data_IF_909046030410
#
_entry.id   IF_909046030410
#
_cell.length_a   1.000
_cell.length_b   1.000
_cell.length_c   1.000
_cell.angle_alpha   90.00
_cell.angle_beta   90.00
_cell.angle_gamma   90.00
#
_symmetry.space_group_name_H-M   'P 1'
#
loop_
_entity.id
_entity.type
_entity.pdbx_description
1 polymer ?
#
# COMPACT_ATOMS: atom_id res chain seq x y z
N UNK A 1 1.29 -36.60 24.36
CA UNK A 1 1.47 -36.20 22.63
C UNK A 1 1.11 -34.54 22.69
N UNK A 2 1.97 -33.54 22.38
CA UNK A 2 1.72 -32.17 22.35
C UNK A 2 1.81 -32.04 20.53
N UNK A 3 0.56 -31.59 20.35
CA UNK A 3 0.52 -30.69 19.35
C UNK A 3 0.44 -29.39 19.36
N UNK A 4 1.41 -28.46 19.54
CA UNK A 4 1.51 -27.16 19.24
C UNK A 4 2.04 -26.44 17.99
N UNK A 5 0.95 -25.32 18.13
CA UNK A 5 0.12 -24.78 16.67
C UNK A 5 1.66 -23.62 16.22
N UNK A 6 2.14 -23.42 15.28
CA UNK A 6 3.37 -22.71 15.24
C UNK A 6 2.67 -21.09 15.04
N UNK A 7 1.55 -21.17 14.64
CA UNK A 7 1.32 -19.38 14.13
C UNK A 7 0.94 -18.37 15.35
N UNK A 8 2.05 -18.23 16.09
CA UNK A 8 1.87 -16.92 17.01
C UNK A 8 1.50 -15.65 16.02
N UNK A 9 0.77 -15.67 15.74
CA UNK A 9 0.31 -14.23 14.87
C UNK A 9 0.85 -13.01 14.91
N UNK A 10 1.72 -12.36 15.33
CA UNK A 10 2.26 -11.51 15.18
C UNK A 10 1.75 -9.97 14.24
N UNK A 11 0.80 -9.62 15.26
CA UNK A 11 0.13 -8.38 14.21
C UNK A 11 1.04 -7.67 13.96
N UNK A 12 1.62 -7.79 12.67
CA UNK A 12 1.79 -6.51 11.68
C UNK A 12 0.98 -5.16 11.57
N UNK A 13 1.42 -4.16 11.75
CA UNK A 13 0.89 -3.32 11.38
C UNK A 13 0.43 -3.71 9.58
N UNK A 14 -0.61 -3.43 9.78
CA UNK A 14 -1.09 -2.80 7.84
C UNK A 14 -0.63 -2.18 7.57
N UNK A 15 0.61 -1.83 7.04
CA UNK A 15 1.39 -0.62 5.67
C UNK A 15 0.91 -1.47 4.87
N UNK A 16 0.47 -0.25 3.98
CA UNK A 16 0.18 -0.96 2.54
C UNK A 16 1.70 -0.63 1.83
N UNK A 17 1.99 -1.62 1.64
CA UNK A 17 3.40 -1.85 0.77
C UNK A 17 2.52 -1.72 -0.64
N UNK A 18 2.14 -0.34 -1.51
CA UNK A 18 1.93 -0.17 -2.88
C UNK A 18 3.27 -0.77 -4.02
N UNK A 19 2.25 -1.18 -5.04
CA UNK A 19 3.17 -1.64 -6.52
C UNK A 19 2.70 -0.66 -7.52
N UNK A 20 3.60 -0.15 -7.67
CA UNK A 20 3.34 0.91 -9.46
C UNK A 20 4.72 0.61 -9.75
N UNK A 21 4.29 0.26 -11.43
CA UNK A 21 5.35 0.05 -12.39
C UNK A 21 6.02 1.24 -12.64
N UNK A 22 5.59 2.87 -12.45
CA UNK A 22 5.96 3.60 -12.93
C UNK A 22 6.32 4.75 -11.91
N UNK A 23 7.33 5.05 -11.36
CA UNK A 23 7.57 6.35 -10.52
C UNK A 23 7.43 7.38 -10.91
N UNK A 24 6.45 8.31 -10.77
CA UNK A 24 6.45 9.90 -11.03
C UNK A 24 6.55 10.24 -10.00
N UNK A 25 7.69 11.25 -9.96
CA UNK A 25 8.39 11.93 -9.29
C UNK A 25 7.87 12.71 -8.22
N UNK A 26 8.03 12.19 -6.89
CA UNK A 26 7.37 12.70 -5.58
C UNK A 26 8.14 13.63 -5.37
N UNK A 27 8.05 15.03 -5.56
CA UNK A 27 8.67 16.23 -4.61
C UNK A 27 8.83 17.17 -4.62
N UNK A 28 7.68 18.26 -4.95
CA UNK A 28 8.49 19.68 -4.44
C UNK A 28 7.76 19.57 -2.96
N UNK A 29 9.11 19.98 -2.35
CA UNK A 29 9.67 20.86 -0.99
C UNK A 29 8.84 20.81 0.27
N UNK A 30 8.63 19.62 1.14
CA UNK A 30 9.21 20.06 2.45
C UNK A 30 9.18 18.48 3.42
N UNK A 31 10.15 18.48 4.17
CA UNK A 31 10.10 17.61 5.66
C UNK A 31 10.73 16.53 5.87
N UNK A 32 12.14 16.29 5.10
CA UNK A 32 12.24 14.40 5.64
C UNK A 32 12.01 13.98 6.89
N UNK A 33 11.15 12.95 7.23
CA UNK A 33 11.04 12.10 8.46
C UNK A 33 10.75 10.64 7.74
N UNK A 34 11.80 9.86 7.34
CA UNK A 34 11.73 8.24 7.34
C UNK A 34 12.47 7.74 5.70
N UNK A 35 14.00 8.35 5.68
CA UNK A 35 14.51 7.44 5.05
C UNK A 35 13.77 7.04 3.54
N UNK A 36 15.14 7.66 2.73
CA UNK A 36 15.09 6.98 1.34
C UNK A 36 15.09 5.72 0.86
N UNK A 37 13.88 5.14 1.08
CA UNK A 37 13.72 3.75 0.53
C UNK A 37 12.80 3.60 -0.40
N UNK A 38 13.96 4.30 -1.48
CA UNK A 38 13.90 3.55 -2.79
C UNK A 38 14.46 2.40 -3.29
N UNK A 39 13.32 1.40 -3.34
CA UNK A 39 13.92 0.10 -3.47
C UNK A 39 13.72 -0.75 -4.72
N UNK A 40 13.94 -1.16 -5.80
CA UNK A 40 13.64 -1.74 -6.65
C UNK A 40 13.67 -3.61 -6.39
N UNK A 41 12.27 -3.79 -6.25
CA UNK A 41 12.25 -5.39 -6.09
C UNK A 41 12.04 -6.12 -7.69
N UNK A 42 12.27 -7.68 -7.90
CA UNK A 42 11.80 -8.38 -8.55
C UNK A 42 11.09 -9.24 -8.40
N UNK A 43 9.89 -9.20 -8.99
CA UNK A 43 8.71 -9.99 -8.71
C UNK A 43 9.18 -11.22 -9.19
N UNK A 44 8.78 -12.59 -8.79
CA UNK A 44 8.64 -13.66 -9.53
C UNK A 44 8.63 -14.14 -10.92
N UNK A 45 7.64 -13.23 -11.44
CA UNK A 45 7.69 -13.54 -13.00
C UNK A 45 8.56 -12.50 -14.04
N UNK A 46 9.90 -12.17 -13.28
CA UNK A 46 10.52 -10.92 -13.52
C UNK A 46 10.33 -9.62 -13.84
N UNK A 47 8.90 -9.08 -13.48
CA UNK A 47 8.32 -7.92 -13.32
C UNK A 47 9.31 -6.79 -12.39
N UNK A 48 9.44 -5.56 -12.52
CA UNK A 48 10.35 -4.81 -11.75
C UNK A 48 8.89 -3.73 -10.94
N UNK A 49 9.38 -3.64 -9.91
CA UNK A 49 8.49 -2.96 -8.75
C UNK A 49 9.80 -2.30 -8.13
N UNK A 50 9.25 -0.83 -8.05
CA UNK A 50 9.47 0.25 -7.02
C UNK A 50 8.87 0.13 -5.73
N UNK A 51 9.77 0.38 -4.52
CA UNK A 51 8.87 0.45 -3.40
C UNK A 51 9.60 1.75 -2.99
N UNK A 52 8.71 2.39 -2.80
CA UNK A 52 8.40 4.26 -1.96
C UNK A 52 7.63 4.78 -1.25
N UNK A 53 7.58 5.55 -0.18
CA UNK A 53 7.18 6.19 0.37
C UNK A 53 5.46 6.51 -0.66
N UNK A 54 4.63 6.07 0.21
CA UNK A 54 3.10 7.17 -0.94
C UNK A 54 3.36 8.38 -0.34
N UNK A 55 2.47 9.57 -1.48
CA UNK A 55 2.92 11.09 -1.88
C UNK A 55 1.32 11.68 -1.91
N UNK A 56 1.07 12.50 -1.94
CA UNK A 56 -0.23 13.08 -1.85
C UNK A 56 -0.43 12.73 -3.43
N UNK A 57 0.40 12.88 -4.16
CA UNK A 57 0.27 12.81 -5.78
C UNK A 57 -0.20 11.24 -6.26
N UNK A 58 -0.52 10.55 -5.50
CA UNK A 58 -0.88 9.30 -5.53
C UNK A 58 -2.26 8.72 -5.20
N UNK A 59 -2.62 9.83 -5.20
CA UNK A 59 -4.38 9.44 -4.77
C UNK A 59 -5.05 8.81 -5.97
N UNK A 60 -4.94 9.37 -7.23
CA UNK A 60 -5.65 8.56 -8.46
C UNK A 60 -5.35 7.58 -9.15
N UNK A 61 -3.66 7.23 -8.15
CA UNK A 61 -3.20 5.49 -8.92
C UNK A 61 -3.82 5.14 -7.90
N UNK A 62 -3.96 5.22 -6.48
CA UNK A 62 -4.44 4.48 -5.11
C UNK A 62 -6.07 4.11 -5.53
N UNK A 63 -6.81 5.13 -5.94
CA UNK A 63 -7.69 4.89 -6.15
C UNK A 63 -8.38 3.99 -7.61
N UNK A 64 -7.59 3.87 -8.44
CA UNK A 64 -7.32 2.89 -9.79
C UNK A 64 -7.23 1.75 -9.20
N UNK A 65 -5.91 1.69 -8.93
CA UNK A 65 -5.79 0.27 -7.69
C UNK A 65 -6.79 -0.39 -6.86
N UNK A 66 -7.45 0.16 -5.99
CA UNK A 66 -8.21 -0.56 -4.95
C UNK A 66 -9.73 -0.77 -5.78
N UNK A 67 -9.91 -0.11 -7.25
CA UNK A 67 -11.22 -0.35 -8.19
C UNK A 67 -10.62 -1.87 -8.64
N UNK A 68 -9.29 -2.05 -8.94
CA UNK A 68 -8.93 -3.01 -9.73
C UNK A 68 -9.22 -4.50 -8.70
N UNK A 69 -9.12 -3.90 -7.55
CA UNK A 69 -8.90 -5.62 -6.33
C UNK A 69 -10.12 -5.87 -6.89
N UNK A 70 -10.34 -7.53 -6.20
CA UNK A 70 -11.32 -7.97 -6.69
C UNK A 70 -11.99 -7.75 -5.18
N UNK A 71 -13.15 -8.33 -5.23
CA UNK A 71 -14.19 -8.26 -4.35
C UNK A 71 -13.57 -9.04 -3.03
N UNK A 72 -13.08 -10.20 -3.08
CA UNK A 72 -13.00 -10.89 -2.17
C UNK A 72 -11.05 -10.22 -1.43
N UNK A 73 -10.57 -10.04 -2.27
CA UNK A 73 -9.69 -9.50 -1.96
C UNK A 73 -9.71 -7.91 -0.67
N UNK A 74 -10.86 -7.10 -1.38
CA UNK A 74 -11.54 -5.67 -0.28
C UNK A 74 -12.08 -6.34 0.53
N UNK A 75 -13.00 -7.66 0.83
CA UNK A 75 -13.36 -7.89 1.68
C UNK A 75 -12.53 -8.68 2.49
N UNK A 76 -11.11 -9.24 2.37
CA UNK A 76 -10.48 -9.88 3.67
C UNK A 76 -9.61 -8.57 4.01
N UNK A 77 -9.28 -7.32 3.29
CA UNK A 77 -8.61 -6.27 4.12
C UNK A 77 -9.72 -5.59 4.91
N UNK A 78 -10.80 -5.05 4.45
CA UNK A 78 -11.82 -4.24 5.05
C UNK A 78 -13.25 -4.66 5.76
N UNK A 79 -13.42 -5.63 5.33
CA UNK A 79 -14.70 -6.54 6.29
C UNK A 79 -16.18 -6.12 5.43
N UNK A 80 -15.33 -5.56 4.22
CA UNK A 80 -16.64 -4.97 2.81
C UNK A 80 -15.77 -5.11 1.58
N UNK A 81 -16.74 -6.15 0.69
CA UNK A 81 -16.11 -6.26 -0.54
C UNK A 81 -16.46 -5.17 -1.55
N UNK A 82 -17.72 -4.75 -1.36
CA UNK A 82 -18.73 -3.47 -2.35
C UNK A 82 -17.78 -2.12 -1.74
N UNK A 83 -17.17 -1.97 -0.52
CA UNK A 83 -16.65 -0.86 -0.15
C UNK A 83 -16.01 0.14 -1.62
N UNK A 84 -16.32 1.71 -1.17
CA UNK A 84 -15.30 2.19 -2.30
C UNK A 84 -14.75 3.44 -1.08
N UNK A 85 -13.27 3.92 -1.23
CA UNK A 85 -13.23 4.91 -0.03
C UNK A 85 -13.63 6.42 -1.01
N UNK A 86 -13.73 7.46 -0.31
CA UNK A 86 -14.29 9.03 -0.56
C UNK A 86 -12.57 9.51 -0.50
N UNK A 87 -13.07 10.71 -1.16
CA UNK A 87 -11.64 11.35 -1.58
C UNK A 87 -10.93 11.51 -0.14
N UNK A 88 -11.58 12.02 0.86
CA UNK A 88 -11.01 12.60 1.98
C UNK A 88 -10.12 11.30 3.04
N UNK A 89 -10.67 9.81 2.62
CA UNK A 89 -10.27 8.95 3.08
C UNK A 89 -9.04 8.56 1.86
N UNK A 90 -8.77 9.11 0.89
CA UNK A 90 -7.98 8.87 -0.03
C UNK A 90 -6.35 9.55 0.46
N UNK A 91 -7.13 10.85 0.37
CA UNK A 91 -6.56 11.89 1.13
C UNK A 91 -5.57 11.52 2.54
N UNK A 92 -5.93 11.01 3.38
CA UNK A 92 -5.30 10.54 4.56
C UNK A 92 -4.41 9.31 4.19
N UNK A 93 -4.39 8.76 3.35
CA UNK A 93 -3.84 7.43 2.79
C UNK A 93 -2.60 7.71 2.19
N UNK A 94 -2.98 8.69 1.05
CA UNK A 94 -1.56 9.53 0.52
C UNK A 94 -0.73 10.15 1.34
N UNK A 95 -1.56 10.76 2.21
CA UNK A 95 -0.96 11.70 2.97
C UNK A 95 -0.68 11.57 4.38
N UNK A 96 -0.60 10.42 4.95
CA UNK A 96 -0.59 10.08 6.33
C UNK A 96 -0.01 11.18 7.36
N UNK A 97 0.54 11.45 7.44
CA UNK A 97 0.83 12.48 8.13
C UNK A 97 1.14 14.22 7.70
N UNK A 98 0.14 14.99 7.52
CA UNK A 98 -0.59 16.45 6.74
C UNK A 98 0.36 17.49 7.39
#
# INVERSE_FOLDING_TARGET
MSTESPFKSARLPALPLFVAPDAGTCCGTRAAVRGDIEETWVGRDGSHLLLRPVCPADIARSRSFLRGLSYGARYFRFGRGDFQFAEAELQGLCDPDP
#
